data_IF_058220282231
#
_entry.id   IF_058220282231
#
_cell.length_a   1.000
_cell.length_b   1.000
_cell.length_c   1.000
_cell.angle_alpha   90.00
_cell.angle_beta   90.00
_cell.angle_gamma   90.00
#
_symmetry.space_group_name_H-M   'P 1'
#
loop_
_entity.id
_entity.type
_entity.pdbx_description
1 polymer ?
#
# COMPACT_ATOMS: atom_id res chain seq x y z
N UNK A 1 -3.40 20.95 -5.95
CA UNK A 1 -3.14 19.72 -4.93
C UNK A 1 -4.37 19.38 -3.81
N UNK A 2 -5.11 18.52 -3.81
CA UNK A 2 -5.82 18.37 -2.91
C UNK A 2 -5.14 17.45 -1.42
N UNK A 3 -5.31 18.81 -0.70
CA UNK A 3 -4.38 18.34 0.64
C UNK A 3 -5.28 17.03 1.40
N UNK A 4 -4.28 16.60 2.01
CA UNK A 4 -5.16 15.52 2.89
C UNK A 4 -6.49 16.07 3.77
N UNK A 5 -7.43 15.80 3.75
CA UNK A 5 -8.36 16.69 4.98
C UNK A 5 -8.66 15.60 6.30
N UNK A 6 -7.87 14.56 6.45
CA UNK A 6 -8.37 13.78 7.31
C UNK A 6 -9.49 13.18 7.55
N UNK A 7 -9.85 12.90 6.57
CA UNK A 7 -11.05 12.15 6.45
C UNK A 7 -10.56 10.66 6.29
N UNK A 8 -11.57 9.76 7.56
CA UNK A 8 -11.36 8.13 7.61
C UNK A 8 -12.57 8.01 7.90
N UNK A 9 -13.62 7.70 7.02
CA UNK A 9 -14.71 7.06 6.72
C UNK A 9 -14.81 5.39 6.45
N UNK A 10 -13.83 5.37 5.39
CA UNK A 10 -13.53 3.81 4.61
C UNK A 10 -13.11 2.49 6.20
N UNK A 11 -12.39 3.04 7.25
CA UNK A 11 -12.19 2.02 8.22
C UNK A 11 -12.10 3.29 9.38
N UNK A 12 -12.20 2.46 10.31
CA UNK A 12 -11.96 2.74 11.60
C UNK A 12 -11.10 2.42 12.12
N UNK A 13 -9.77 2.91 11.80
CA UNK A 13 -8.49 3.13 12.41
C UNK A 13 -7.63 4.32 12.31
N UNK A 14 -6.86 5.11 13.70
CA UNK A 14 -6.24 5.46 13.61
C UNK A 14 -4.88 5.50 12.78
N UNK A 15 -4.51 6.83 12.56
CA UNK A 15 -3.20 6.85 11.16
C UNK A 15 -3.09 6.97 9.83
N UNK A 16 -4.50 6.13 9.72
CA UNK A 16 -4.41 6.49 7.90
C UNK A 16 -5.85 7.12 7.89
N UNK A 17 -6.05 7.77 6.56
CA UNK A 17 -6.87 8.55 6.00
C UNK A 17 -7.81 7.41 5.05
N UNK A 18 -8.58 8.01 4.54
CA UNK A 18 -9.51 7.89 3.48
C UNK A 18 -8.47 8.45 1.79
N UNK A 19 -7.93 9.53 2.11
CA UNK A 19 -7.24 10.08 0.94
C UNK A 19 -5.70 8.66 0.76
N UNK A 20 -5.17 8.18 1.72
CA UNK A 20 -4.13 7.37 2.32
C UNK A 20 -4.30 5.86 1.52
N UNK A 21 -5.75 5.38 2.22
CA UNK A 21 -6.50 4.00 1.49
C UNK A 21 -6.27 4.34 -0.19
N UNK A 22 -7.03 5.06 -0.40
CA UNK A 22 -7.45 5.19 -2.11
C UNK A 22 -6.16 5.18 -2.87
N UNK A 23 -5.37 6.00 -2.24
CA UNK A 23 -4.07 6.10 -3.07
C UNK A 23 -2.98 4.75 -2.89
N UNK A 24 -3.23 3.99 -1.73
CA UNK A 24 -2.57 2.33 -1.88
C UNK A 24 -3.48 1.65 -2.67
N UNK A 25 -4.92 1.64 -2.65
CA UNK A 25 -5.27 0.59 -3.70
C UNK A 25 -5.07 1.00 -4.99
N UNK A 26 -5.15 2.84 -5.61
CA UNK A 26 -5.54 2.45 -6.79
C UNK A 26 -3.81 2.29 -7.25
N UNK A 27 -2.93 2.52 -6.43
CA UNK A 27 -1.32 2.36 -6.91
C UNK A 27 -1.43 1.23 -7.40
N UNK A 28 -1.74 0.22 -6.69
CA UNK A 28 -1.76 -1.28 -6.69
C UNK A 28 -2.59 -1.68 -7.48
N UNK A 29 -3.56 -1.40 -8.22
CA UNK A 29 -4.33 -1.56 -8.93
C UNK A 29 -3.99 -0.73 -10.74
N UNK A 30 -3.58 0.05 -10.87
CA UNK A 30 -2.67 0.41 -11.24
C UNK A 30 -1.44 0.04 -11.98
N UNK A 31 -0.45 -0.69 -10.96
CA UNK A 31 0.51 -1.05 -11.69
C UNK A 31 -0.48 -2.88 -11.92
N UNK A 32 -1.01 -3.23 -11.51
CA UNK A 32 -1.37 -4.83 -11.83
C UNK A 32 -2.14 -4.76 -13.11
N UNK A 33 -2.61 -3.19 -13.89
CA UNK A 33 -3.32 -2.89 -14.61
C UNK A 33 -2.06 -3.02 -15.64
N UNK A 34 -1.23 -2.29 -15.74
CA UNK A 34 0.00 -2.26 -16.80
C UNK A 34 0.41 -3.23 -16.48
N UNK A 35 1.32 -3.82 -15.70
CA UNK A 35 1.42 -5.68 -15.93
C UNK A 35 0.41 -6.47 -16.99
N UNK A 36 -1.03 -6.39 -16.36
CA UNK A 36 -2.05 -7.15 -16.87
C UNK A 36 -2.01 -7.23 -18.26
N UNK A 37 -1.57 -6.01 -19.00
CA UNK A 37 -1.47 -5.28 -20.47
C UNK A 37 -0.17 -5.80 -20.87
N UNK A 38 0.93 -5.82 -20.20
CA UNK A 38 2.17 -6.42 -20.97
C UNK A 38 2.75 -4.75 -21.32
N UNK A 39 2.69 -3.92 -20.32
CA UNK A 39 3.17 -2.65 -20.43
C UNK A 39 4.11 -2.50 -19.19
N UNK A 40 4.28 -3.00 -18.71
CA UNK A 40 5.30 -2.81 -17.15
C UNK A 40 6.84 -3.40 -17.54
N UNK A 41 7.61 -2.71 -17.33
CA UNK A 41 8.96 -3.24 -17.43
C UNK A 41 9.96 -4.29 -16.64
N UNK A 42 9.95 -5.12 -17.26
CA UNK A 42 10.69 -6.19 -16.31
C UNK A 42 11.87 -5.72 -15.98
N UNK A 43 12.29 -5.06 -15.50
CA UNK A 43 13.91 -4.32 -15.60
C UNK A 43 14.65 -4.91 -17.32
N UNK A 44 15.90 -5.32 -17.14
CA UNK A 44 16.31 -5.06 -18.27
C UNK A 44 15.82 -6.63 -19.51
N UNK A 45 15.26 -7.09 -18.81
CA UNK A 45 14.76 -8.08 -19.42
C UNK A 45 13.36 -7.88 -21.24
N UNK A 46 12.97 -6.82 -21.12
CA UNK A 46 11.94 -6.09 -21.78
C UNK A 46 10.72 -5.88 -20.60
N UNK A 47 9.61 -6.06 -21.02
CA UNK A 47 8.35 -6.00 -20.25
C UNK A 47 7.66 -7.27 -20.06
N UNK A 48 6.93 -7.45 -18.92
CA UNK A 48 5.88 -8.21 -18.44
C UNK A 48 5.38 -8.97 -19.37
N UNK A 49 5.09 -10.14 -19.48
CA UNK A 49 3.97 -10.66 -19.73
C UNK A 49 2.58 -10.29 -19.53
N UNK A 50 1.76 -10.23 -20.52
CA UNK A 50 0.43 -10.12 -20.00
C UNK A 50 -0.46 -11.18 -19.18
N UNK A 51 -1.46 -10.66 -18.30
CA UNK A 51 -1.82 -12.03 -17.39
C UNK A 51 -3.16 -12.34 -18.07
N UNK A 52 -3.76 -13.43 -18.40
CA UNK A 52 -4.73 -14.10 -18.92
C UNK A 52 -5.83 -13.49 -18.27
N UNK A 53 -5.80 -13.52 -16.66
CA UNK A 53 -6.42 -12.85 -15.37
C UNK A 53 -5.99 -12.39 -14.35
N UNK A 54 -5.91 -11.18 -14.02
CA UNK A 54 -4.78 -10.03 -12.94
C UNK A 54 -6.44 -9.83 -12.25
N UNK A 55 -6.73 -10.10 -11.05
CA UNK A 55 -7.63 -9.96 -9.98
C UNK A 55 -7.67 -8.19 -9.56
N UNK A 56 -8.71 -7.68 -10.06
CA UNK A 56 -8.68 -6.14 -8.99
C UNK A 56 -8.71 -5.97 -7.48
N UNK A 57 -8.08 -5.43 -6.85
CA UNK A 57 -8.15 -5.75 -5.68
C UNK A 57 -9.24 -4.68 -4.81
N UNK A 58 -9.33 -4.90 -3.71
CA UNK A 58 -10.45 -4.26 -3.02
C UNK A 58 -9.51 -3.93 -1.58
N UNK A 59 -9.75 -2.45 -0.69
CA UNK A 59 -8.82 -2.61 0.32
C UNK A 59 -10.35 -3.35 1.69
N UNK A 60 -9.16 -3.85 2.42
CA UNK A 60 -9.96 -4.49 3.46
C UNK A 60 -9.38 -4.13 5.27
N UNK A 61 -10.83 -3.78 5.77
CA UNK A 61 -10.15 -2.66 6.95
C UNK A 61 -9.41 -4.45 8.07
N UNK A 62 -9.65 -5.34 8.18
CA UNK A 62 -8.84 -6.29 8.74
C UNK A 62 -7.43 -6.38 8.68
N UNK A 63 -6.88 -6.47 7.09
CA UNK A 63 -5.99 -6.46 6.86
C UNK A 63 -5.06 -5.12 6.98
N UNK A 64 -5.39 -4.07 7.11
CA UNK A 64 -5.44 -2.52 7.36
C UNK A 64 -4.97 -2.65 8.95
N UNK A 65 -6.18 -3.26 9.71
CA UNK A 65 -5.92 -3.23 11.12
C UNK A 65 -4.58 -4.38 11.61
N UNK A 66 -4.44 -5.33 10.69
CA UNK A 66 -3.19 -5.95 10.81
C UNK A 66 -2.17 -5.13 10.97
N UNK A 67 -1.78 -4.60 9.87
CA UNK A 67 -0.67 -4.08 8.92
C UNK A 67 0.00 -3.19 10.23
N UNK A 68 -1.42 -2.40 10.81
CA UNK A 68 -1.20 -1.00 11.68
C UNK A 68 -0.67 -1.65 12.78
N UNK A 69 -1.22 -2.80 13.71
CA UNK A 69 -0.73 -3.58 14.63
C UNK A 69 0.88 -3.75 13.99
N UNK A 70 1.37 -4.36 13.52
CA UNK A 70 2.46 -4.24 12.76
C UNK A 70 4.01 -3.04 13.00
N UNK A 71 3.03 -2.44 12.25
CA UNK A 71 3.77 -1.05 12.03
C UNK A 71 3.83 0.21 13.56
N UNK A 72 2.54 -0.33 14.30
CA UNK A 72 3.29 0.55 15.39
C UNK A 72 4.49 -0.33 16.60
N UNK A 73 4.93 -1.47 16.02
CA UNK A 73 5.88 -2.19 16.60
C UNK A 73 7.40 -1.44 16.31
N UNK A 74 7.24 -0.58 15.32
CA UNK A 74 8.66 0.04 14.65
C UNK A 74 9.75 -0.40 14.73
N UNK A 75 9.33 -1.96 14.32
CA UNK A 75 10.39 -2.78 13.37
C UNK A 75 10.41 -3.18 12.18
N UNK A 76 11.73 -3.12 11.10
CA UNK A 76 12.11 -3.28 9.86
C UNK A 76 12.11 -4.15 9.76
N UNK A 77 10.84 -5.36 10.34
CA UNK A 77 11.03 -6.82 10.03
C UNK A 77 9.82 -7.39 9.87
N UNK A 78 9.55 -8.55 8.58
CA UNK A 78 8.25 -9.31 9.01
C UNK A 78 7.78 -9.80 9.99
N UNK A 79 6.36 -10.25 10.32
CA UNK A 79 5.73 -10.90 11.42
C UNK A 79 6.46 -12.77 10.97
N UNK A 80 6.56 -13.33 12.00
CA UNK A 80 6.06 -14.66 11.53
C UNK A 80 5.18 -14.93 10.73
N UNK A 81 5.31 -15.87 10.15
CA UNK A 81 4.75 -16.13 9.17
C UNK A 81 3.29 -17.17 9.82
N UNK A 82 3.71 -17.55 10.83
CA UNK A 82 2.60 -18.57 11.60
C UNK A 82 1.62 -17.14 12.01
N UNK A 83 1.69 -16.04 12.29
CA UNK A 83 0.90 -14.80 13.14
C UNK A 83 0.31 -14.36 12.06
N UNK A 84 0.64 -14.56 10.71
CA UNK A 84 -0.14 -13.73 9.50
C UNK A 84 -1.12 -14.65 9.03
N UNK A 85 -1.58 -15.80 9.28
CA UNK A 85 -3.10 -16.23 9.05
C UNK A 85 -3.12 -16.42 7.44
N UNK A 86 -1.89 -16.55 7.00
CA UNK A 86 -1.85 -17.08 5.15
C UNK A 86 -1.64 -15.16 4.75
N UNK A 87 -1.51 -14.41 5.34
CA UNK A 87 -1.46 -12.90 4.24
C UNK A 87 0.13 -12.39 4.21
N UNK A 88 -0.38 -12.51 2.89
CA UNK A 88 1.05 -11.79 2.25
C UNK A 88 1.39 -10.21 3.49
N UNK A 89 2.20 -9.67 3.10
CA UNK A 89 2.97 -9.24 3.75
C UNK A 89 4.33 -8.38 2.74
N UNK A 90 4.20 -6.62 2.55
CA UNK A 90 5.41 -5.65 2.37
C UNK A 90 5.06 -4.69 3.17
N UNK A 91 6.60 -4.51 3.33
CA UNK A 91 7.26 -3.17 4.42
C UNK A 91 8.04 -2.17 3.91
N UNK A 92 7.88 -1.33 4.14
CA UNK A 92 8.85 0.03 3.55
C UNK A 92 9.14 0.89 4.71
N UNK A 93 9.97 1.32 4.77
CA UNK A 93 11.18 2.38 5.77
C UNK A 93 11.56 3.39 5.19
N UNK A 94 10.97 4.92 5.44
CA UNK A 94 12.16 6.21 5.07
C UNK A 94 12.43 6.85 6.18
N UNK A 95 13.55 7.19 6.29
CA UNK A 95 14.13 8.23 7.26
C UNK A 95 13.86 9.37 6.64
N UNK A 96 12.99 10.36 6.94
CA UNK A 96 12.42 12.18 6.86
C UNK A 96 12.69 12.40 8.06
N UNK A 97 13.97 13.53 8.00
CA UNK A 97 13.94 14.41 9.12
C UNK A 97 13.13 15.40 9.13
N UNK A 98 12.43 15.36 10.43
CA UNK A 98 11.44 16.52 10.13
C UNK A 98 9.88 16.49 9.97
N UNK A 99 9.52 15.44 9.04
CA UNK A 99 8.50 14.98 8.44
C UNK A 99 7.52 14.85 9.78
N UNK A 100 6.10 15.65 8.92
CA UNK A 100 5.02 15.31 9.90
C UNK A 100 4.43 14.02 9.74
N UNK A 101 3.61 13.25 10.16
CA UNK A 101 3.53 11.57 10.26
C UNK A 101 2.16 11.81 9.12
N UNK A 102 1.48 13.38 9.18
CA UNK A 102 0.75 13.53 7.96
C UNK A 102 0.07 13.36 7.05
N UNK A 103 1.58 13.79 6.77
CA UNK A 103 2.16 13.72 5.17
C UNK A 103 2.26 12.60 4.34
N UNK A 104 2.49 11.69 5.19
CA UNK A 104 2.50 10.18 4.60
C UNK A 104 1.73 9.70 3.51
N UNK A 105 2.34 9.64 2.24
CA UNK A 105 1.17 9.70 1.33
C UNK A 105 0.79 10.60 0.70
N UNK A 106 1.02 11.54 0.81
CA UNK A 106 0.86 13.21 -0.55
C UNK A 106 2.22 12.90 -1.29
N UNK A 107 1.53 13.07 -2.59
CA UNK A 107 2.61 13.22 -3.87
C UNK A 107 3.54 14.97 -3.63
N UNK A 108 4.62 14.03 -3.24
CA UNK A 108 5.94 14.86 -3.59
C UNK A 108 5.96 15.28 -4.84
N UNK A 109 4.97 15.32 -5.57
CA UNK A 109 6.14 15.71 -7.08
C UNK A 109 6.79 16.83 -7.20
#
# INVERSE_FOLDING_TARGET
MNLDDGTSTICSTEGMTDKIRNRILDTHNEFRSYIARGLARNGTKGYAPEASVMYKLRYDCELEKLAMEHAKKCTNDHRPASERGGNGENIYTIFISGLDKAMIGEDVS
#
